data_IF_462356377485
#
_entry.id   IF_462356377485
#
_cell.length_a   1.000
_cell.length_b   1.000
_cell.length_c   1.000
_cell.angle_alpha   90.00
_cell.angle_beta   90.00
_cell.angle_gamma   90.00
#
_symmetry.space_group_name_H-M   'P 1'
#
loop_
_entity.id
_entity.type
_entity.pdbx_description
1 polymer ?
#
# COMPACT_ATOMS: atom_id res chain seq x y z
N UNK A 1 7.70 -2.16 31.50
CA UNK A 1 7.17 -1.15 30.88
C UNK A 1 6.88 -1.74 29.70
N UNK A 2 5.84 -1.63 28.87
CA UNK A 2 4.85 -2.46 27.19
C UNK A 2 6.28 -1.67 26.59
N UNK A 3 7.28 -1.61 26.09
CA UNK A 3 7.98 -1.44 24.62
C UNK A 3 7.00 -1.13 23.48
N UNK A 4 6.43 -0.36 23.18
CA UNK A 4 5.58 0.20 22.01
C UNK A 4 6.83 0.10 21.22
N UNK A 5 6.32 -0.81 20.18
CA UNK A 5 6.79 -1.07 18.56
C UNK A 5 6.96 0.18 17.63
N UNK A 6 5.95 0.48 17.55
CA UNK A 6 5.26 1.84 16.57
C UNK A 6 5.87 3.31 17.73
N UNK A 7 6.48 3.58 16.83
CA UNK A 7 6.75 5.11 17.46
C UNK A 7 5.82 6.56 17.02
N UNK A 8 4.88 6.28 16.32
CA UNK A 8 3.90 7.54 15.86
C UNK A 8 2.48 6.69 14.80
N UNK A 9 1.52 7.79 15.21
CA UNK A 9 0.68 7.28 14.46
C UNK A 9 1.19 7.30 12.67
N UNK A 10 2.13 8.17 12.68
CA UNK A 10 2.58 8.18 10.96
C UNK A 10 3.57 7.00 10.89
N UNK A 11 4.30 6.03 11.27
CA UNK A 11 4.19 4.85 11.20
C UNK A 11 3.23 3.97 10.52
N UNK A 12 3.22 4.30 9.09
CA UNK A 12 2.08 3.96 8.50
C UNK A 12 2.31 4.11 7.00
N UNK A 13 1.65 3.51 5.81
CA UNK A 13 1.92 3.83 4.31
C UNK A 13 0.90 5.43 4.07
N UNK A 14 1.50 5.79 3.33
CA UNK A 14 1.09 7.41 2.91
C UNK A 14 -0.22 7.27 2.37
N UNK A 15 -0.43 5.95 1.26
CA UNK A 15 -1.76 5.85 0.72
C UNK A 15 -3.18 5.74 1.90
N UNK A 16 -2.62 4.78 2.96
CA UNK A 16 -3.81 5.16 4.14
C UNK A 16 -4.22 6.53 4.96
N UNK A 17 -3.20 7.41 4.92
CA UNK A 17 -3.60 9.06 5.34
C UNK A 17 -3.98 9.14 3.78
N UNK A 18 -3.74 9.28 2.91
CA UNK A 18 -4.74 10.12 1.87
C UNK A 18 -6.29 9.54 1.30
N UNK A 19 -6.23 8.06 1.74
CA UNK A 19 -7.52 7.37 1.46
C UNK A 19 -8.34 7.96 2.28
N UNK A 20 -7.72 8.03 4.49
CA UNK A 20 -8.98 8.20 5.61
C UNK A 20 -9.08 9.27 5.09
N UNK A 21 -8.85 10.68 4.51
CA UNK A 21 -8.97 11.91 4.02
C UNK A 21 -10.23 11.94 3.19
N UNK A 22 -10.13 11.10 2.33
CA UNK A 22 -11.26 11.24 1.03
C UNK A 22 -11.95 9.95 1.60
N UNK A 23 -12.06 9.16 2.62
CA UNK A 23 -13.15 8.46 3.08
C UNK A 23 -14.48 9.45 4.05
N UNK A 24 -13.28 10.35 5.11
CA UNK A 24 -14.32 11.34 6.09
C UNK A 24 -14.60 12.35 4.86
N UNK A 25 -14.15 12.52 3.75
CA UNK A 25 -15.13 13.31 3.35
C UNK A 25 -16.00 13.16 2.42
N UNK A 26 -16.08 11.48 2.21
CA UNK A 26 -17.45 11.07 1.49
C UNK A 26 -18.03 10.09 1.67
N UNK A 27 -17.51 9.46 2.91
CA UNK A 27 -18.01 8.05 3.64
C UNK A 27 -17.96 7.76 4.97
N UNK A 28 -18.15 9.04 5.82
CA UNK A 28 -17.82 9.58 7.18
C UNK A 28 -19.00 8.51 7.38
N UNK A 29 -19.86 7.62 7.10
CA UNK A 29 -20.87 6.74 7.90
C UNK A 29 -20.60 4.84 7.28
N UNK A 30 -19.58 5.24 6.82
CA UNK A 30 -19.37 3.48 6.10
C UNK A 30 -18.65 2.91 7.14
N UNK A 31 -19.22 1.69 7.25
CA UNK A 31 -17.98 0.27 8.05
C UNK A 31 -17.89 -0.75 6.93
N UNK A 32 -16.40 -1.12 7.36
CA UNK A 32 -15.59 -2.15 6.78
C UNK A 32 -15.49 -3.06 7.91
N UNK A 33 -14.92 -4.52 7.39
CA UNK A 33 -14.04 -5.65 7.62
C UNK A 33 -12.75 -5.73 6.88
N UNK A 34 -11.98 -6.20 7.72
CA UNK A 34 -10.65 -6.47 7.25
C UNK A 34 -10.38 -7.97 7.24
N UNK A 35 -9.56 -8.70 6.95
CA UNK A 35 -9.22 -10.05 7.29
C UNK A 35 -7.30 -9.98 7.23
N UNK A 36 -6.64 -10.66 8.02
CA UNK A 36 -5.82 -10.93 8.12
C UNK A 36 -5.69 -12.60 7.39
N UNK A 37 -4.53 -12.59 6.45
CA UNK A 37 -4.15 -13.89 5.03
C UNK A 37 -2.88 -14.26 5.34
N UNK A 38 -2.83 -15.42 6.01
CA UNK A 38 -1.32 -16.09 6.18
C UNK A 38 -0.94 -16.67 4.64
N UNK A 39 -0.73 -16.30 3.87
CA UNK A 39 -0.49 -16.91 2.53
C UNK A 39 0.61 -17.68 2.48
N UNK A 40 1.73 -17.25 3.35
CA UNK A 40 3.18 -18.27 3.27
C UNK A 40 3.06 -19.56 3.92
N UNK A 41 1.58 -19.37 4.71
CA UNK A 41 1.68 -20.95 5.66
C UNK A 41 2.47 -20.49 7.33
N UNK A 42 2.86 -19.39 7.23
CA UNK A 42 3.56 -19.56 8.53
C UNK A 42 2.73 -19.52 9.67
N UNK A 43 3.75 -20.55 10.38
CA UNK A 43 3.27 -21.23 12.23
C UNK A 43 3.49 -19.93 13.26
N UNK A 44 2.85 -19.50 14.04
CA UNK A 44 3.15 -18.47 14.98
C UNK A 44 2.87 -19.71 16.59
N UNK A 45 4.12 -19.46 17.40
CA UNK A 45 4.50 -19.42 18.44
C UNK A 45 3.50 -19.89 19.42
N UNK A 46 3.44 -20.75 20.53
CA UNK A 46 2.12 -20.27 21.23
C UNK A 46 2.43 -19.02 21.84
N UNK A 47 1.49 -18.29 22.43
CA UNK A 47 1.77 -16.68 23.07
C UNK A 47 1.59 -16.29 22.06
N UNK A 48 1.39 -16.11 20.80
CA UNK A 48 1.76 -15.21 20.06
C UNK A 48 0.76 -14.14 20.04
N UNK A 49 -0.63 -14.44 20.22
CA UNK A 49 -1.72 -13.64 19.84
C UNK A 49 -1.88 -12.60 21.01
N UNK A 50 -1.46 -13.12 22.68
CA UNK A 50 -1.44 -12.40 23.53
C UNK A 50 -0.12 -10.71 23.47
N UNK A 51 1.19 -11.39 22.56
CA UNK A 51 2.13 -10.55 22.58
C UNK A 51 1.58 -9.47 21.36
N UNK A 52 0.78 -9.73 20.61
CA UNK A 52 0.15 -8.85 19.06
C UNK A 52 -1.09 -8.36 19.96
N UNK A 53 -1.72 -8.95 21.00
CA UNK A 53 -2.87 -7.91 21.47
C UNK A 53 -2.23 -6.83 22.35
N UNK A 54 -0.82 -7.37 23.06
CA UNK A 54 -0.36 -6.12 23.89
C UNK A 54 0.27 -5.06 23.16
N UNK A 55 0.67 -5.58 22.23
CA UNK A 55 1.26 -4.20 21.13
C UNK A 55 0.11 -3.81 20.74
N UNK A 56 -0.95 -3.88 20.23
CA UNK A 56 -2.29 -3.20 19.60
C UNK A 56 -2.37 -2.86 20.66
N UNK A 57 -3.03 -3.20 22.13
CA UNK A 57 -2.79 -2.81 22.85
C UNK A 57 -2.31 -0.64 23.18
N UNK A 58 -1.33 -1.21 23.41
CA UNK A 58 -0.38 -0.15 23.64
C UNK A 58 -0.23 1.15 22.05
N UNK A 59 -1.03 0.62 21.07
CA UNK A 59 -0.85 1.54 19.70
C UNK A 59 -2.10 2.73 20.39
N UNK A 60 -3.26 2.37 21.77
CA UNK A 60 -4.17 3.64 21.70
C UNK A 60 -3.18 4.97 22.41
N UNK A 61 -1.92 4.75 23.17
CA UNK A 61 -0.59 5.52 23.78
C UNK A 61 -0.57 6.37 22.48
N UNK A 62 -0.90 6.11 20.97
CA UNK A 62 0.08 6.91 20.13
C UNK A 62 -0.99 8.22 19.67
N UNK A 63 -0.31 9.38 19.83
CA UNK A 63 -0.86 10.58 19.24
C UNK A 63 0.00 11.13 17.84
N UNK A 64 -1.00 11.95 17.44
CA UNK A 64 0.01 12.84 16.44
C UNK A 64 0.63 13.85 16.80
N UNK A 65 1.82 14.05 16.82
CA UNK A 65 2.52 15.30 17.18
C UNK A 65 1.97 16.46 16.80
N UNK A 66 2.29 17.86 17.57
CA UNK A 66 2.46 18.94 16.48
C UNK A 66 3.39 19.15 15.53
N UNK A 67 4.59 18.53 15.57
CA UNK A 67 5.28 18.62 14.48
C UNK A 67 5.35 17.74 13.45
N UNK A 68 4.74 16.64 13.76
CA UNK A 68 3.83 15.41 12.26
C UNK A 68 2.72 16.29 11.90
N UNK A 69 1.98 17.07 12.59
CA UNK A 69 0.85 17.75 11.56
C UNK A 69 1.83 19.09 10.89
N UNK A 70 2.09 19.65 11.48
CA UNK A 70 3.04 21.20 11.10
C UNK A 70 3.63 20.14 9.47
N UNK A 71 4.47 18.71 9.58
CA UNK A 71 4.88 18.07 8.53
C UNK A 71 4.17 18.20 7.52
N UNK A 72 3.00 17.19 7.64
CA UNK A 72 1.65 16.93 7.13
C UNK A 72 1.64 18.06 6.18
N UNK A 73 1.34 19.26 6.75
CA UNK A 73 0.32 20.21 6.39
C UNK A 73 1.54 21.28 5.47
N UNK A 74 2.93 21.29 5.68
CA UNK A 74 3.91 21.87 4.88
C UNK A 74 3.90 20.81 3.46
N UNK A 75 4.31 19.50 3.55
CA UNK A 75 4.61 18.73 2.53
C UNK A 75 3.39 18.31 1.93
N UNK A 76 2.18 18.07 2.43
CA UNK A 76 1.36 17.77 1.42
C UNK A 76 -0.06 18.30 2.03
N UNK A 77 0.26 19.34 0.70
CA UNK A 77 -0.65 20.59 0.83
C UNK A 77 -2.39 20.24 0.21
N UNK A 78 -2.36 19.22 -0.29
CA UNK A 78 -3.41 18.63 -0.74
C UNK A 78 -4.14 17.72 0.35
N UNK A 79 -3.96 17.63 1.48
CA UNK A 79 -4.78 17.24 2.54
C UNK A 79 -5.39 17.90 3.15
N UNK A 80 -6.74 18.41 3.65
CA UNK A 80 -7.79 19.05 3.32
C UNK A 80 -7.03 20.17 5.38
N UNK A 81 -6.54 20.90 5.52
CA UNK A 81 -6.79 21.13 7.31
C UNK A 81 -8.18 20.88 8.32
N UNK A 82 -9.29 20.30 7.74
CA UNK A 82 -10.47 19.66 8.66
C UNK A 82 -10.18 18.58 9.15
N UNK A 83 -9.13 17.65 8.08
CA UNK A 83 -8.44 16.45 8.35
C UNK A 83 -7.60 16.01 9.08
N UNK A 84 -6.23 17.18 8.72
CA UNK A 84 -5.08 17.33 9.55
C UNK A 84 -5.64 17.93 11.15
N UNK A 85 -7.00 18.40 11.65
CA UNK A 85 -6.99 18.79 12.90
C UNK A 85 -8.18 17.24 13.66
N UNK A 86 -8.78 16.75 12.51
CA UNK A 86 -9.52 15.18 12.95
C UNK A 86 -8.13 14.25 13.19
N UNK A 87 -7.21 14.42 12.23
CA UNK A 87 -6.04 13.27 12.73
C UNK A 87 -5.01 13.66 13.64
N UNK A 88 -5.33 15.23 14.71
CA UNK A 88 -4.83 15.48 15.60
C UNK A 88 -5.49 15.04 16.56
N UNK A 89 -6.70 14.64 16.95
CA UNK A 89 -7.69 13.98 17.47
C UNK A 89 -7.84 12.54 17.48
N UNK A 90 -7.22 11.76 16.41
CA UNK A 90 -7.31 10.49 16.25
C UNK A 90 -6.51 10.21 17.19
N UNK A 91 -7.43 8.49 17.54
CA UNK A 91 -6.25 7.34 18.68
C UNK A 91 -6.93 6.13 17.99
N UNK A 92 -5.80 5.17 18.14
CA UNK A 92 -6.64 3.87 17.88
C UNK A 92 -7.07 3.05 18.73
N UNK A 93 -8.09 2.38 18.87
CA UNK A 93 -9.14 1.82 19.49
C UNK A 93 -8.80 0.17 19.77
N UNK A 94 -8.29 -0.49 20.02
CA UNK A 94 -8.22 -2.03 20.60
C UNK A 94 -9.18 -2.67 20.17
N UNK A 95 -10.72 -1.79 20.52
CA UNK A 95 -11.72 -2.77 20.65
C UNK A 95 -12.29 -2.77 19.23
N UNK A 96 -11.39 -2.39 18.30
CA UNK A 96 -11.51 -2.68 16.71
C UNK A 96 -10.77 -3.71 16.21
N UNK A 97 -10.55 -4.37 16.61
CA UNK A 97 -9.09 -5.26 16.71
C UNK A 97 -9.47 -6.69 16.97
N UNK A 98 -9.84 -7.43 16.69
CA UNK A 98 -10.03 -9.32 17.44
C UNK A 98 -9.21 -9.96 16.64
N UNK A 99 -8.41 -10.60 17.55
CA UNK A 99 -7.24 -11.32 17.60
C UNK A 99 -7.23 -12.75 18.12
N UNK A 100 -7.48 -14.15 17.73
CA UNK A 100 -7.37 -15.24 18.06
C UNK A 100 -6.14 -15.88 17.45
N UNK A 101 -5.56 -16.89 18.56
CA UNK A 101 -4.60 -18.16 18.05
C UNK A 101 -5.26 -19.59 18.50
N UNK A 102 -5.25 -20.17 17.67
CA UNK A 102 -5.93 -21.71 17.14
C UNK A 102 -4.83 -22.54 16.97
N UNK A 103 -3.91 -23.20 18.20
CA UNK A 103 -2.80 -23.57 17.55
C UNK A 103 -1.87 -22.92 17.25
N UNK A 104 -1.06 -23.05 15.81
CA UNK A 104 -0.18 -22.42 15.41
C UNK A 104 -0.70 -21.63 14.16
N UNK A 105 -2.23 -21.31 14.12
CA UNK A 105 -2.81 -20.70 13.03
C UNK A 105 -3.35 -19.08 13.71
N UNK A 106 -2.89 -18.14 12.82
CA UNK A 106 -3.83 -16.47 13.71
C UNK A 106 -4.84 -16.12 12.78
N UNK A 107 -5.62 -15.95 13.32
CA UNK A 107 -6.80 -14.52 12.78
C UNK A 107 -7.03 -13.60 13.68
N UNK A 108 -6.58 -12.50 12.36
CA UNK A 108 -6.80 -11.40 12.61
C UNK A 108 -8.00 -10.36 12.59
N UNK A 109 -8.86 -10.11 12.76
CA UNK A 109 -10.12 -9.11 12.13
C UNK A 109 -10.19 -7.80 12.68
N UNK A 110 -10.51 -6.61 11.97
CA UNK A 110 -10.47 -5.29 12.13
C UNK A 110 -11.87 -4.75 11.58
N UNK A 111 -12.71 -4.27 12.48
CA UNK A 111 -14.08 -4.17 11.93
C UNK A 111 -14.72 -2.76 12.98
N UNK A 112 -15.19 -1.73 11.83
CA UNK A 112 -16.03 -0.04 12.55
C UNK A 112 -15.80 0.64 11.43
N UNK A 113 -16.01 1.55 11.75
CA UNK A 113 -16.16 2.71 10.45
C UNK A 113 -15.42 3.12 9.91
N UNK A 114 -15.34 3.24 8.92
CA UNK A 114 -13.83 2.53 7.68
C UNK A 114 -12.78 3.61 8.19
N UNK A 115 -12.98 5.29 7.83
CA UNK A 115 -12.42 6.18 8.58
C UNK A 115 -11.60 5.96 9.73
N UNK A 116 -11.84 5.18 10.81
CA UNK A 116 -11.19 5.12 11.63
C UNK A 116 -10.29 3.65 12.00
N UNK A 117 -11.25 2.48 10.87
CA UNK A 117 -9.76 1.03 10.75
C UNK A 117 -8.74 1.32 9.74
N UNK A 118 -9.10 2.34 8.54
CA UNK A 118 -8.47 2.45 7.42
C UNK A 118 -7.06 1.93 7.87
N UNK A 119 -6.19 2.82 9.31
CA UNK A 119 -5.18 3.03 9.68
C UNK A 119 -4.48 1.70 10.53
N UNK A 120 -5.76 0.24 10.66
CA UNK A 120 -4.76 -0.73 11.27
C UNK A 120 -3.81 -1.60 10.51
N UNK A 121 -4.31 -1.20 9.05
CA UNK A 121 -3.73 -2.62 8.31
C UNK A 121 -2.40 -2.93 8.10
N UNK A 122 -1.73 -1.12 8.12
CA UNK A 122 -0.40 -1.67 8.06
C UNK A 122 0.92 -1.73 9.22
N UNK A 123 0.09 -1.03 10.01
CA UNK A 123 0.57 -1.54 11.67
C UNK A 123 0.74 -2.74 12.14
N UNK A 124 -0.66 -2.83 11.69
CA UNK A 124 -0.58 -4.67 12.08
C UNK A 124 0.05 -5.58 11.82
N UNK A 125 0.05 -5.50 10.18
CA UNK A 125 1.43 -6.47 9.22
C UNK A 125 2.50 -6.43 9.68
N UNK A 126 2.92 -5.28 9.76
CA UNK A 126 4.27 -4.67 10.69
C UNK A 126 4.51 -5.17 11.89
N UNK A 127 3.58 -4.95 12.99
CA UNK A 127 3.51 -6.16 14.18
C UNK A 127 4.04 -7.42 13.77
N UNK A 128 2.95 -7.97 13.42
CA UNK A 128 3.09 -9.35 12.86
C UNK A 128 4.44 -9.83 12.55
N UNK A 129 4.72 -9.24 11.21
CA UNK A 129 6.50 -9.55 10.59
C UNK A 129 7.30 -9.36 11.74
N UNK A 130 7.39 -8.66 12.59
CA UNK A 130 8.75 -8.26 13.84
C UNK A 130 8.29 -9.23 14.75
N UNK A 131 7.19 -9.39 15.61
CA UNK A 131 6.87 -10.43 15.99
C UNK A 131 7.27 -12.04 15.80
N UNK A 132 7.00 -12.34 14.73
CA UNK A 132 7.13 -13.76 14.04
C UNK A 132 8.84 -13.85 14.20
N UNK A 133 9.62 -13.25 13.48
CA UNK A 133 11.22 -13.06 13.57
C UNK A 133 11.19 -13.11 15.38
N UNK A 134 11.08 -12.01 16.21
CA UNK A 134 11.71 -12.39 17.69
C UNK A 134 11.19 -13.56 18.14
N UNK A 135 9.83 -14.00 18.46
CA UNK A 135 9.24 -14.81 18.96
C UNK A 135 9.98 -16.53 18.48
N UNK A 136 10.15 -16.19 17.28
CA UNK A 136 10.75 -17.85 16.67
C UNK A 136 12.66 -17.35 16.34
N UNK A 137 12.90 -16.27 17.33
CA UNK A 137 14.18 -16.23 17.94
C UNK A 137 15.34 -16.48 16.14
N UNK A 138 14.23 -15.87 14.82
CA UNK A 138 15.25 -15.88 13.93
C UNK A 138 16.22 -15.11 13.81
N UNK A 139 17.62 -15.73 13.23
CA UNK A 139 18.50 -14.78 13.41
C UNK A 139 19.11 -13.77 12.00
N UNK A 140 18.91 -12.50 11.84
CA UNK A 140 19.59 -12.42 10.92
C UNK A 140 21.04 -11.65 10.58
N UNK A 141 21.12 -11.43 9.07
CA UNK A 141 22.44 -10.36 9.19
C UNK A 141 22.52 -9.11 9.75
N UNK A 142 24.05 -9.36 10.32
CA UNK A 142 24.18 -8.17 10.79
C UNK A 142 24.22 -6.84 10.60
N UNK A 143 23.96 -5.63 11.18
CA UNK A 143 23.42 -4.03 10.86
C UNK A 143 24.66 -3.60 9.54
N UNK A 144 25.71 -4.15 9.22
CA UNK A 144 26.64 -3.52 9.02
C UNK A 144 26.70 -4.56 7.45
N UNK A 145 26.06 -5.61 7.22
CA UNK A 145 25.68 -6.57 6.02
C UNK A 145 24.73 -5.98 5.44
N UNK A 146 23.55 -5.64 5.70
CA UNK A 146 22.19 -5.20 5.40
C UNK A 146 22.27 -3.64 4.96
N UNK A 147 23.29 -2.33 5.77
CA UNK A 147 23.51 -1.27 5.31
C UNK A 147 24.04 -1.61 3.66
N UNK A 148 25.37 -2.54 3.91
CA UNK A 148 26.40 -2.65 2.74
C UNK A 148 25.19 -3.50 1.45
N UNK A 149 24.20 -4.07 1.59
CA UNK A 149 23.47 -4.58 0.55
C UNK A 149 22.14 -3.59 0.38
N UNK A 150 21.77 -2.52 1.12
CA UNK A 150 21.42 -1.75 0.76
C UNK A 150 21.90 -0.86 -0.20
N UNK A 151 23.33 -0.20 -0.21
CA UNK A 151 24.29 0.59 -0.89
C UNK A 151 24.40 0.23 -2.57
N UNK A 152 24.73 -1.05 -2.54
CA UNK A 152 24.94 -2.00 -3.27
C UNK A 152 23.79 -1.74 -4.42
N UNK A 153 22.27 -2.08 -3.79
CA UNK A 153 21.09 -2.14 -4.26
C UNK A 153 20.92 -0.66 -5.07
N UNK A 154 21.16 0.57 -4.13
CA UNK A 154 20.78 1.61 -4.06
C UNK A 154 22.48 2.31 -5.70
N UNK A 155 23.41 2.10 -5.64
CA UNK A 155 24.07 2.38 -6.79
C UNK A 155 23.59 1.35 -7.87
N UNK A 156 23.28 0.68 -8.36
CA UNK A 156 22.48 -0.08 -9.19
C UNK A 156 21.37 0.35 -9.82
N UNK A 157 20.61 0.58 -9.01
CA UNK A 157 19.37 1.80 -9.45
C UNK A 157 19.85 2.65 -10.07
N UNK A 158 20.38 3.72 -9.35
CA UNK A 158 21.37 4.99 -9.68
C UNK A 158 21.99 4.74 -11.12
N UNK A 159 22.90 3.60 -11.07
CA UNK A 159 23.82 2.95 -13.04
C UNK A 159 22.37 3.32 -13.74
N UNK A 160 21.34 2.42 -13.32
CA UNK A 160 19.96 2.09 -14.46
C UNK A 160 19.85 3.81 -14.53
N UNK A 161 19.67 4.81 -13.67
CA UNK A 161 19.59 6.11 -14.42
C UNK A 161 17.93 5.95 -14.01
N UNK A 162 17.06 5.23 -12.87
CA UNK A 162 15.76 4.92 -12.76
C UNK A 162 15.47 5.70 -10.96
N UNK A 163 14.35 6.47 -10.82
CA UNK A 163 13.97 6.89 -9.96
C UNK A 163 13.13 5.41 -9.04
N UNK A 164 13.41 5.48 -7.57
CA UNK A 164 12.61 4.51 -7.36
C UNK A 164 11.77 5.08 -5.75
N UNK A 165 11.23 4.84 -4.86
CA UNK A 165 10.90 4.98 -3.53
C UNK A 165 10.88 3.22 -2.76
N UNK A 166 11.19 4.00 -1.23
CA UNK A 166 10.63 2.63 -0.41
C UNK A 166 9.24 2.17 -0.14
N UNK A 167 8.53 0.68 -0.27
CA UNK A 167 7.28 0.70 -0.17
C UNK A 167 7.39 -0.57 0.96
N UNK A 168 8.03 -0.97 1.80
CA UNK A 168 8.17 -1.93 2.52
C UNK A 168 7.64 -2.29 3.79
N UNK A 169 7.10 -1.17 4.38
CA UNK A 169 6.39 -0.71 5.85
C UNK A 169 5.83 -2.25 6.33
N UNK A 170 4.60 -2.65 5.46
CA UNK A 170 3.99 -3.67 5.91
C UNK A 170 4.65 -5.23 6.41
N UNK A 171 5.83 -5.35 5.52
CA UNK A 171 6.34 -6.66 5.52
C UNK A 171 7.86 -6.54 5.93
N UNK A 172 7.80 -5.23 6.87
CA UNK A 172 9.40 -5.24 7.09
C UNK A 172 9.59 -6.35 8.51
N UNK A 173 11.39 -6.63 8.35
CA UNK A 173 11.78 -7.66 9.74
C UNK A 173 11.86 -7.07 10.90
N UNK A 174 11.84 -5.49 11.27
CA UNK A 174 11.36 -4.55 12.27
C UNK A 174 11.59 -3.14 12.17
N UNK A 175 10.97 -2.39 13.01
CA UNK A 175 11.25 -0.97 13.14
C UNK A 175 12.76 -0.47 12.84
N UNK A 176 13.33 -1.21 13.56
CA UNK A 176 15.05 -1.29 13.65
C UNK A 176 15.60 -1.30 12.28
N UNK A 177 15.36 -2.40 11.67
CA UNK A 177 16.00 -2.66 9.99
C UNK A 177 15.15 -1.56 8.91
N UNK A 178 14.15 -1.29 9.04
CA UNK A 178 13.19 -0.24 8.11
C UNK A 178 14.06 1.12 8.44
N UNK A 179 14.72 1.47 9.59
CA UNK A 179 14.84 2.81 9.79
C UNK A 179 16.35 2.96 9.10
N UNK A 180 17.15 1.80 9.64
CA UNK A 180 18.15 1.49 9.12
C UNK A 180 18.59 1.77 8.03
N UNK A 181 17.69 1.22 6.65
CA UNK A 181 17.96 0.82 5.38
C UNK A 181 17.19 2.16 4.77
N UNK A 182 15.97 3.22 5.41
CA UNK A 182 16.23 4.26 5.00
C UNK A 182 17.18 5.43 4.95
N UNK A 183 17.85 5.68 6.02
CA UNK A 183 18.43 6.18 6.81
C UNK A 183 19.83 5.69 5.59
N UNK A 184 19.75 4.47 5.36
CA UNK A 184 21.13 4.15 4.15
C UNK A 184 20.85 5.20 2.77
N UNK A 185 19.52 4.87 2.55
CA UNK A 185 19.12 5.32 1.44
C UNK A 185 19.62 6.85 1.51
N UNK A 186 18.67 7.66 1.96
CA UNK A 186 18.54 9.11 2.29
C UNK A 186 20.10 9.65 2.08
N UNK A 187 21.26 8.99 3.29
CA UNK A 187 22.45 9.24 3.14
C UNK A 187 23.48 9.47 1.76
N UNK A 188 22.85 8.32 1.30
CA UNK A 188 23.84 8.29 -0.42
C UNK A 188 22.82 8.07 -1.45
N UNK A 189 21.81 9.33 -1.02
CA UNK A 189 21.27 9.69 -2.49
C UNK A 189 21.55 11.05 -3.21
N UNK A 190 22.87 10.92 -3.43
CA UNK A 190 23.50 11.88 -4.18
C UNK A 190 23.09 12.13 -5.68
N UNK A 191 22.64 11.04 -6.55
CA UNK A 191 21.88 11.66 -7.56
C UNK A 191 20.49 12.19 -7.18
N UNK A 192 19.81 11.89 -6.04
CA UNK A 192 18.41 12.25 -6.35
C UNK A 192 17.43 11.18 -6.55
N UNK A 193 17.61 10.11 -7.11
CA UNK A 193 17.38 9.00 -7.55
C UNK A 193 16.01 8.49 -6.31
N UNK A 194 16.67 7.88 -5.60
CA UNK A 194 15.81 7.77 -4.24
C UNK A 194 14.81 8.91 -4.09
N UNK A 195 13.34 8.75 -3.89
CA UNK A 195 12.59 10.06 -4.13
C UNK A 195 11.94 9.81 -2.83
N UNK A 196 11.55 8.97 -2.25
CA UNK A 196 10.72 9.15 -0.88
C UNK A 196 10.44 7.55 0.39
N UNK A 197 9.85 7.71 0.94
CA UNK A 197 9.04 6.46 1.49
C UNK A 197 7.81 6.39 1.24
N UNK A 198 7.21 5.54 1.39
CA UNK A 198 5.68 5.10 1.37
C UNK A 198 5.48 5.31 2.76
N UNK A 199 6.41 4.99 4.15
CA UNK A 199 6.54 5.42 5.20
C UNK A 199 6.23 6.38 6.23
N UNK A 200 5.38 7.16 6.14
CA UNK A 200 5.46 8.77 6.79
C UNK A 200 6.31 9.20 7.75
N UNK A 201 5.98 8.15 8.73
CA UNK A 201 7.32 8.58 9.92
C UNK A 201 8.74 8.72 9.61
N UNK A 202 9.10 7.54 8.68
CA UNK A 202 10.26 7.74 8.09
C UNK A 202 10.36 8.92 7.19
N UNK A 203 9.65 9.26 6.19
CA UNK A 203 9.65 10.02 5.23
C UNK A 203 9.83 11.99 6.20
N UNK A 204 9.63 12.04 7.56
CA UNK A 204 9.41 13.19 8.29
C UNK A 204 10.78 12.94 8.60
N UNK A 205 11.29 11.72 9.48
CA UNK A 205 12.51 11.71 10.02
C UNK A 205 13.93 11.94 8.94
N UNK A 206 13.58 11.78 7.96
CA UNK A 206 14.97 11.56 7.34
C UNK A 206 14.50 12.93 6.26
N UNK A 207 13.48 13.31 6.37
CA UNK A 207 12.95 14.78 5.00
C UNK A 207 13.27 14.14 3.62
N UNK A 208 12.29 13.64 3.51
CA UNK A 208 12.10 12.96 2.26
C UNK A 208 10.77 12.80 2.05
N UNK A 209 9.99 12.68 0.53
CA UNK A 209 8.45 12.79 0.25
C UNK A 209 7.82 11.47 0.43
N UNK A 210 6.75 11.86 1.44
CA UNK A 210 6.24 11.03 1.61
C UNK A 210 4.81 10.29 0.20
N UNK A 211 5.31 8.84 -0.37
CA UNK A 211 5.12 8.64 -1.88
C UNK A 211 3.69 7.39 -0.85
N UNK A 212 2.87 7.62 -1.90
CA UNK A 212 1.84 6.64 -2.20
C UNK A 212 0.21 7.87 -2.58
N UNK A 213 -0.59 7.03 -3.46
CA UNK A 213 -1.63 7.70 -3.47
C UNK A 213 -3.20 7.35 -2.93
N UNK A 214 -3.56 5.69 -3.63
CA UNK A 214 -4.87 4.74 -2.86
C UNK A 214 -4.24 3.31 -3.47
N UNK A 215 -5.63 2.42 -2.51
CA UNK A 215 -4.69 0.75 -2.79
C UNK A 215 -6.01 0.15 -3.29
N UNK A 216 -6.16 -0.92 -2.97
CA UNK A 216 -6.98 -1.90 -4.21
C UNK A 216 -8.38 -1.47 -2.93
N UNK A 217 -8.45 -1.68 -2.23
CA UNK A 217 -10.07 -1.54 -1.16
C UNK A 217 -10.48 0.17 -1.39
N UNK A 218 -9.96 0.89 -2.13
CA UNK A 218 -10.73 1.96 -2.61
C UNK A 218 -11.25 1.93 -3.70
N UNK A 219 -11.01 0.81 -4.62
CA UNK A 219 -12.46 0.17 -5.72
C UNK A 219 -12.89 -0.69 -4.96
N UNK A 220 -12.44 -1.47 -4.28
CA UNK A 220 -13.38 -2.60 -3.62
C UNK A 220 -14.67 -2.03 -2.71
N UNK A 221 -14.34 -1.19 -2.38
CA UNK A 221 -15.43 -0.47 -1.78
C UNK A 221 -16.50 0.36 -2.10
N UNK A 222 -15.84 0.84 -3.84
CA UNK A 222 -16.65 1.25 -4.82
C UNK A 222 -16.96 0.29 -5.16
N UNK A 223 -17.19 -1.43 -5.44
CA UNK A 223 -17.28 -2.08 -6.26
C UNK A 223 -18.70 -2.44 -5.24
N UNK A 224 -18.18 -2.83 -4.13
CA UNK A 224 -19.65 -2.99 -2.49
C UNK A 224 -21.07 -2.24 -3.16
N UNK A 225 -20.18 -0.48 -2.81
CA UNK A 225 -21.48 0.40 -2.70
C UNK A 225 -22.10 0.14 -4.07
N UNK A 226 -21.28 0.78 -5.25
CA UNK A 226 -22.22 1.21 -6.46
C UNK A 226 -21.86 -0.12 -7.43
N UNK A 227 -21.77 -1.49 -7.50
CA UNK A 227 -21.16 -2.73 -7.98
C UNK A 227 -20.49 -2.31 -9.04
N UNK A 228 -20.07 -3.92 -9.48
CA UNK A 228 -18.99 -3.88 -10.23
C UNK A 228 -18.31 -3.16 -11.88
N UNK A 229 -19.57 -2.74 -12.17
CA UNK A 229 -19.14 -2.23 -13.87
C UNK A 229 -19.11 -0.39 -13.15
N UNK A 230 -19.22 0.00 -12.16
CA UNK A 230 -19.09 1.92 -12.11
C UNK A 230 -17.69 1.58 -11.09
N UNK A 231 -17.23 0.75 -10.64
CA UNK A 231 -16.41 0.26 -9.45
C UNK A 231 -15.13 1.24 -9.85
N UNK A 232 -14.34 1.01 -11.24
CA UNK A 232 -13.55 2.04 -11.42
C UNK A 232 -13.24 3.32 -11.89
N UNK A 233 -14.77 3.52 -12.41
CA UNK A 233 -14.97 4.97 -12.80
C UNK A 233 -15.28 5.75 -11.87
N UNK A 234 -16.38 5.42 -10.93
CA UNK A 234 -16.22 6.08 -9.33
C UNK A 234 -15.59 6.16 -8.73
N UNK A 235 -14.70 5.22 -9.10
CA UNK A 235 -12.66 5.20 -7.83
C UNK A 235 -12.62 6.69 -8.42
N UNK A 236 -11.83 6.99 -9.81
CA UNK A 236 -11.17 7.82 -10.42
C UNK A 236 -12.08 8.94 -10.15
N UNK A 237 -13.81 8.92 -10.35
CA UNK A 237 -14.00 10.29 -10.47
C UNK A 237 -14.08 11.21 -8.63
N UNK A 238 -14.48 10.10 -7.60
CA UNK A 238 -14.32 10.61 -6.56
C UNK A 238 -12.98 10.75 -6.06
N UNK A 239 -11.89 9.99 -6.66
CA UNK A 239 -10.32 10.58 -6.48
C UNK A 239 -10.13 12.28 -6.59
N UNK A 240 -10.56 12.35 -8.11
CA UNK A 240 -10.20 13.25 -8.77
C UNK A 240 -11.03 14.64 -7.74
N UNK A 241 -12.38 14.60 -7.19
CA UNK A 241 -13.14 15.34 -7.34
C UNK A 241 -12.44 15.75 -5.23
N UNK A 242 -12.01 14.62 -4.58
CA UNK A 242 -11.18 15.05 -3.51
C UNK A 242 -9.51 15.58 -4.08
N UNK A 243 -9.30 15.31 -4.31
CA UNK A 243 -7.76 15.68 -4.84
C UNK A 243 -7.18 16.44 -6.22
N UNK A 244 -8.34 16.88 -7.14
CA UNK A 244 -8.51 17.81 -7.87
C UNK A 244 -7.03 17.50 -9.02
N UNK A 245 -6.59 16.74 -8.60
CA UNK A 245 -5.04 16.44 -9.82
C UNK A 245 -4.35 16.03 -9.20
N UNK A 246 -3.94 16.57 -7.86
CA UNK A 246 -2.81 16.01 -7.08
C UNK A 246 -3.09 14.56 -6.79
N UNK A 247 -1.99 13.84 -6.52
CA UNK A 247 -1.67 12.34 -6.55
C UNK A 247 -2.07 11.32 -7.37
N UNK A 248 -2.33 11.93 -8.80
CA UNK A 248 -2.85 12.05 -9.89
C UNK A 248 -1.87 10.11 -10.79
N UNK A 249 -1.87 9.31 -9.69
CA UNK A 249 -1.41 8.10 -10.17
C UNK A 249 -2.56 6.65 -9.84
N UNK A 250 -2.85 6.50 -10.68
CA UNK A 250 -4.15 5.16 -10.73
C UNK A 250 -3.78 3.82 -10.74
N UNK A 251 -4.23 3.41 -9.66
CA UNK A 251 -3.57 1.54 -9.79
C UNK A 251 -4.78 0.80 -10.64
N UNK A 252 -4.25 -0.18 -11.29
CA UNK A 252 -4.92 -0.42 -12.28
C UNK A 252 -5.26 -1.98 -12.57
N UNK A 253 -5.04 -2.61 -11.79
CA UNK A 253 -5.46 -4.21 -11.51
C UNK A 253 -6.11 -4.44 -10.75
N UNK A 254 -7.26 -3.75 -9.90
CA UNK A 254 -8.27 -4.08 -8.87
C UNK A 254 -9.44 -4.96 -9.89
N UNK A 255 -9.96 -4.61 -10.70
CA UNK A 255 -10.56 -6.18 -11.48
C UNK A 255 -10.19 -6.24 -12.92
N UNK A 256 -8.62 -6.32 -12.94
CA UNK A 256 -7.57 -6.42 -14.04
C UNK A 256 -7.19 -5.04 -15.18
N UNK A 257 -6.35 -5.16 -15.47
CA UNK A 257 -5.49 -4.44 -16.28
C UNK A 257 -6.45 -3.64 -17.35
N UNK A 258 -7.18 -4.75 -17.99
CA UNK A 258 -8.06 -4.94 -19.39
C UNK A 258 -9.55 -3.88 -18.83
N UNK A 259 -9.87 -4.73 -17.93
CA UNK A 259 -11.01 -3.78 -17.34
C UNK A 259 -10.46 -2.60 -17.26
N UNK A 260 -9.76 -1.94 -16.45
CA UNK A 260 -9.23 -0.51 -16.25
C UNK A 260 -9.25 0.17 -17.08
N UNK A 261 -8.71 -0.04 -18.39
CA UNK A 261 -8.36 0.67 -19.75
C UNK A 261 -9.76 0.62 -20.40
N UNK A 262 -10.60 -0.09 -20.35
CA UNK A 262 -11.97 0.22 -20.78
C UNK A 262 -12.63 1.14 -19.95
N UNK A 263 -12.29 1.55 -18.83
CA UNK A 263 -13.13 2.69 -18.12
C UNK A 263 -11.97 4.08 -17.98
N UNK A 264 -10.77 3.73 -17.96
CA UNK A 264 -9.77 5.27 -17.96
C UNK A 264 -9.85 5.64 -19.07
N UNK A 265 -11.00 6.14 -19.50
CA UNK A 265 -11.19 6.85 -20.71
C UNK A 265 -10.13 8.35 -20.80
N UNK A 266 -10.51 8.91 -21.86
CA UNK A 266 -9.57 10.03 -22.46
C UNK A 266 -9.69 11.05 -21.41
N UNK A 267 -11.02 11.17 -20.60
CA UNK A 267 -10.70 12.40 -19.36
C UNK A 267 -9.78 12.02 -18.08
N UNK A 268 -9.57 10.70 -17.83
CA UNK A 268 -8.95 10.51 -17.16
C UNK A 268 -7.38 9.87 -17.01
N UNK A 269 -7.22 9.70 -18.53
CA UNK A 269 -5.67 9.60 -19.01
C UNK A 269 -5.43 10.77 -19.48
N UNK A 270 -6.12 12.20 -19.35
CA UNK A 270 -5.39 13.69 -19.40
C UNK A 270 -5.73 13.92 -17.91
N UNK A 271 -6.57 14.00 -16.88
CA UNK A 271 -6.26 14.30 -15.42
C UNK A 271 -5.36 13.45 -14.90
N UNK A 272 -5.17 12.56 -14.92
CA UNK A 272 -3.55 11.31 -14.06
C UNK A 272 -2.64 11.28 -14.52
N UNK A 273 -1.54 11.58 -14.08
CA UNK A 273 -0.42 11.93 -14.71
C UNK A 273 0.26 10.40 -15.02
N UNK A 274 -0.45 9.59 -14.58
CA UNK A 274 0.11 8.21 -14.93
C UNK A 274 -0.51 6.90 -14.16
N UNK A 275 -0.20 5.81 -14.33
CA UNK A 275 -0.92 4.17 -13.87
C UNK A 275 -0.24 3.44 -12.97
N UNK A 276 -0.52 2.84 -12.50
CA UNK A 276 0.09 1.58 -11.07
C UNK A 276 0.16 0.49 -11.32
N UNK A 277 0.95 -0.37 -11.90
CA UNK A 277 1.48 -1.99 -11.81
C UNK A 277 1.30 -2.53 -10.99
N UNK A 278 0.42 -3.36 -10.52
CA UNK A 278 0.76 -3.86 -8.96
C UNK A 278 0.84 -5.65 -9.54
N UNK A 279 0.09 -6.05 -10.04
CA UNK A 279 0.29 -7.08 -10.69
C UNK A 279 0.47 -7.64 -12.57
N UNK A 280 0.71 -8.83 -13.00
CA UNK A 280 0.72 -9.61 -13.54
C UNK A 280 2.43 -9.22 -14.57
N UNK A 281 2.40 -9.32 -15.82
CA UNK A 281 3.92 -9.31 -16.58
C UNK A 281 3.91 -7.59 -16.88
N UNK A 282 5.00 -7.04 -16.20
CA UNK A 282 5.19 -5.87 -16.12
C UNK A 282 5.84 -4.98 -17.94
N UNK A 283 5.74 -5.78 -18.43
CA UNK A 283 6.23 -5.24 -20.11
C UNK A 283 5.36 -5.25 -21.02
N UNK A 284 4.37 -6.22 -20.78
CA UNK A 284 3.05 -6.27 -21.78
C UNK A 284 2.34 -5.10 -20.84
N UNK A 285 2.08 -5.03 -19.55
CA UNK A 285 1.15 -3.39 -19.02
C UNK A 285 2.23 -2.36 -19.37
N UNK A 286 3.49 -2.46 -19.63
CA UNK A 286 3.24 -1.17 -20.24
C UNK A 286 3.75 -0.94 -21.61
N UNK A 287 3.45 -1.89 -22.57
CA UNK A 287 3.05 -2.30 -23.54
C UNK A 287 1.20 -1.26 -23.91
N UNK A 288 0.56 -2.18 -22.85
CA UNK A 288 -0.76 -2.00 -23.30
C UNK A 288 -0.61 0.02 -22.67
N UNK A 289 -0.41 -0.07 -21.91
CA UNK A 289 -0.36 1.67 -21.37
C UNK A 289 -0.42 2.05 -22.36
N UNK A 290 0.60 2.35 -23.12
CA UNK A 290 1.62 3.30 -24.35
C UNK A 290 0.78 3.08 -25.09
N UNK A 291 0.19 2.06 -25.21
CA UNK A 291 -0.93 2.06 -26.57
C UNK A 291 -2.32 2.42 -25.87
N UNK A 292 -2.51 2.63 -25.09
CA UNK A 292 -4.08 3.31 -24.88
C UNK A 292 -4.03 4.40 -24.50
N UNK A 293 -2.81 5.68 -24.15
CA UNK A 293 -2.25 6.62 -24.52
C UNK A 293 -2.14 7.44 -25.72
N UNK A 294 -1.71 6.41 -26.77
CA UNK A 294 -1.53 6.83 -27.93
C UNK A 294 -3.34 7.11 -28.90
N UNK A 295 -3.55 6.24 -28.04
CA UNK A 295 -5.04 5.80 -29.20
C UNK A 295 -6.11 6.90 -28.49
N UNK A 296 -5.55 7.65 -27.50
CA UNK A 296 -6.40 8.88 -26.92
C UNK A 296 -5.57 10.06 -27.21
N UNK A 297 -4.93 10.25 -28.01
CA UNK A 297 -4.37 11.14 -28.22
C UNK A 297 -3.50 11.73 -27.53
N UNK A 298 -2.25 11.07 -26.70
CA UNK A 298 -1.64 12.05 -25.52
C UNK A 298 -0.46 10.64 -25.88
N UNK A 299 0.46 11.96 -25.87
CA UNK A 299 1.93 11.54 -26.02
C UNK A 299 2.47 10.46 -24.57
N UNK A 300 2.81 9.53 -24.45
CA UNK A 300 3.08 8.88 -23.40
C UNK A 300 4.44 9.41 -22.58
N UNK A 301 5.38 10.19 -23.48
CA UNK A 301 6.45 10.50 -22.68
C UNK A 301 5.75 11.60 -22.11
N UNK A 302 5.01 11.88 -21.70
CA UNK A 302 4.19 13.23 -20.66
C UNK A 302 3.92 12.34 -19.41
N UNK A 303 3.93 11.00 -19.80
CA UNK A 303 2.96 9.98 -18.90
C UNK A 303 4.03 9.29 -18.40
N UNK A 304 4.01 8.45 -17.21
CA UNK A 304 4.83 7.77 -16.50
C UNK A 304 3.96 6.43 -15.67
N UNK A 305 4.60 5.14 -15.17
CA UNK A 305 4.05 4.44 -14.79
C UNK A 305 4.67 4.15 -13.48
N UNK A 306 4.27 3.69 -12.47
CA UNK A 306 5.14 3.29 -10.86
C UNK A 306 4.85 1.70 -11.05
N UNK A 307 5.75 0.95 -10.93
CA UNK A 307 5.92 -0.39 -11.25
C UNK A 307 6.18 -0.75 -9.63
N UNK A 308 5.22 -1.91 -8.37
CA UNK A 308 5.41 -1.95 -7.27
C UNK A 308 5.64 -3.64 -6.93
N UNK A 309 4.82 -4.28 -8.01
CA UNK A 309 4.64 -6.03 -7.81
C UNK A 309 6.19 -6.64 -7.99
N UNK A 310 6.61 -7.16 -6.56
CA UNK A 310 7.43 -8.17 -6.43
C UNK A 310 8.60 -7.92 -7.10
N UNK A 311 9.36 -6.40 -6.93
CA UNK A 311 10.78 -6.10 -7.61
C UNK A 311 11.57 -5.86 -6.83
N UNK A 312 12.50 -6.81 -7.70
CA UNK A 312 14.21 -7.01 -7.88
C UNK A 312 14.91 -5.86 -8.85
N UNK A 313 16.42 -6.07 -8.53
CA UNK A 313 17.07 -5.25 -9.77
C UNK A 313 17.25 -5.89 -11.02
N UNK A 314 16.90 -7.44 -11.18
CA UNK A 314 16.55 -7.85 -11.84
C UNK A 314 15.23 -7.29 -13.30
N UNK A 315 14.72 -7.32 -12.52
CA UNK A 315 12.98 -6.92 -12.94
C UNK A 315 13.51 -5.50 -13.62
N UNK A 316 13.77 -4.55 -12.04
CA UNK A 316 13.96 -2.84 -12.77
C UNK A 316 14.50 -2.55 -13.53
N UNK A 317 15.91 -3.35 -13.96
CA UNK A 317 16.76 -3.59 -15.32
C UNK A 317 15.88 -3.94 -16.30
N UNK A 318 15.10 -5.06 -16.50
CA UNK A 318 14.79 -5.67 -17.53
C UNK A 318 13.38 -4.63 -17.83
N UNK A 319 12.69 -4.16 -16.88
CA UNK A 319 11.35 -2.75 -17.10
C UNK A 319 12.01 -1.65 -17.63
N UNK A 320 12.88 -1.26 -17.13
CA UNK A 320 14.20 -0.33 -17.94
C UNK A 320 14.39 -0.49 -19.45
N UNK A 321 14.89 -1.16 -19.76
CA UNK A 321 15.07 -2.00 -21.03
C UNK A 321 14.08 -1.44 -22.06
N UNK A 322 12.99 -1.73 -21.80
CA UNK A 322 11.45 -2.24 -22.26
C UNK A 322 10.80 -0.94 -22.40
N UNK A 323 11.00 0.17 -21.80
CA UNK A 323 10.57 1.56 -21.34
C UNK A 323 10.99 2.35 -21.84
N UNK A 324 12.59 2.28 -22.34
CA UNK A 324 13.32 3.68 -22.33
C UNK A 324 13.15 4.54 -23.36
N UNK A 325 12.90 5.28 -23.85
CA UNK A 325 12.31 6.39 -24.29
C UNK A 325 10.70 6.47 -24.88
N UNK A 326 9.95 5.45 -24.20
CA UNK A 326 8.47 5.24 -24.79
C UNK A 326 7.92 5.57 -23.59
N UNK A 327 8.03 5.96 -22.80
CA UNK A 327 6.92 6.40 -21.24
C UNK A 327 8.24 6.77 -20.15
N UNK A 328 7.75 7.24 -19.05
CA UNK A 328 8.33 7.62 -17.78
C UNK A 328 8.21 6.58 -16.91
N UNK A 329 9.03 6.08 -16.21
CA UNK A 329 9.32 5.05 -15.12
C UNK A 329 9.54 5.69 -13.95
N UNK A 330 9.35 4.74 -12.70
CA UNK A 330 9.10 4.47 -11.22
C UNK A 330 8.72 3.40 -10.47
N UNK A 331 9.73 3.40 -9.28
CA UNK A 331 9.95 1.64 -8.97
C UNK A 331 9.45 2.21 -7.58
N UNK A 332 8.74 1.40 -6.94
CA UNK A 332 8.12 1.15 -5.68
C UNK A 332 8.84 -0.48 -5.22
N UNK A 333 9.87 0.11 -4.27
CA UNK A 333 10.36 -1.38 -4.02
C UNK A 333 10.10 -1.46 -2.24
N UNK A 334 9.33 -3.23 -2.21
CA UNK A 334 9.14 -3.44 -0.60
C UNK A 334 10.15 -4.20 0.16
N UNK A 335 9.87 -5.26 0.20
CA UNK A 335 10.31 -6.42 0.95
C UNK A 335 11.91 -6.26 0.46
N UNK A 336 12.13 -6.29 -0.59
CA UNK A 336 13.51 -6.10 -1.57
C UNK A 336 14.56 -5.16 -1.00
N UNK A 337 14.02 -4.08 0.01
CA UNK A 337 14.87 -3.55 0.26
C UNK A 337 14.53 -3.50 2.07
N UNK A 338 13.43 -3.74 2.49
CA UNK A 338 13.65 -3.36 4.03
C UNK A 338 13.43 -5.12 4.69
N UNK A 339 13.08 -6.03 4.00
CA UNK A 339 13.25 -7.31 4.82
C UNK A 339 14.15 -8.07 3.68
N UNK A 340 15.41 -7.23 3.67
CA UNK A 340 16.32 -8.70 2.60
C UNK A 340 17.84 -8.58 3.98
N UNK A 341 17.29 -9.56 4.91
CA UNK A 341 18.35 -9.44 5.77
C UNK A 341 18.98 -10.71 5.71
N UNK A 342 18.44 -12.09 5.04
CA UNK A 342 19.22 -13.15 5.46
C UNK A 342 17.91 -14.26 5.57
N UNK A 343 16.86 -13.51 5.76
CA UNK A 343 15.89 -14.37 6.17
C UNK A 343 14.47 -13.62 4.94
N UNK A 344 14.02 -15.07 4.64
CA UNK A 344 12.64 -14.97 3.59
C UNK A 344 11.71 -14.07 4.37
N UNK A 345 11.10 -13.07 3.85
CA UNK A 345 10.24 -12.54 4.18
C UNK A 345 8.87 -12.94 4.43
N UNK A 346 8.07 -12.65 5.38
CA UNK A 346 6.53 -13.69 5.36
C UNK A 346 5.58 -12.87 4.29
N UNK A 347 4.95 -14.12 3.82
CA UNK A 347 3.97 -13.76 2.53
C UNK A 347 2.57 -13.39 3.65
N UNK A 348 2.40 -12.43 4.12
CA UNK A 348 1.16 -11.66 4.50
C UNK A 348 0.90 -10.86 4.04
N UNK A 349 -0.80 -10.60 3.83
CA UNK A 349 -2.05 -9.36 3.46
C UNK A 349 -2.86 -9.80 4.70
N UNK A 350 -2.96 -8.05 4.43
CA UNK A 350 -4.80 -8.12 5.19
C UNK A 350 -5.22 -7.18 4.06
N UNK A 351 -6.65 -7.70 4.07
CA UNK A 351 -7.93 -7.35 2.88
C UNK A 351 -9.19 -7.09 3.57
N UNK A 352 -9.62 -5.63 2.73
CA UNK A 352 -10.97 -5.52 2.81
C UNK A 352 -11.60 -6.48 2.61
N UNK A 353 -12.84 -7.30 3.43
CA UNK A 353 -13.29 -8.59 3.08
C UNK A 353 -15.23 -8.13 2.86
N UNK A 354 -15.18 -7.14 3.59
CA UNK A 354 -16.46 -6.52 3.24
C UNK A 354 -16.71 -4.89 3.82
N UNK A 355 -17.74 -4.45 2.80
CA UNK A 355 -17.92 -3.36 3.29
C UNK A 355 -20.18 -2.99 3.75
N UNK A 356 -20.55 -1.83 4.69
CA UNK A 356 -21.78 -1.73 4.86
C UNK A 356 -22.12 -0.41 5.21
N UNK A 357 -22.86 0.38 3.92
CA UNK A 357 -23.43 1.71 4.23
C UNK A 357 -24.16 1.39 5.34
N UNK A 358 -24.54 2.59 5.93
CA UNK A 358 -25.50 2.96 6.63
C UNK A 358 -26.98 2.26 6.99
N UNK A 359 -27.38 1.57 5.90
CA UNK A 359 -28.58 0.97 5.68
C UNK A 359 -28.86 -0.38 4.84
N UNK A 360 -27.43 -0.17 4.82
CA UNK A 360 -27.33 -1.80 4.07
C UNK A 360 -27.14 -2.79 4.79
N UNK A 361 -26.55 -3.96 4.29
CA UNK A 361 -26.25 -5.37 4.80
C UNK A 361 -24.53 -5.76 4.55
N UNK A 362 -23.84 -6.16 5.02
CA UNK A 362 -22.35 -6.65 5.12
C UNK A 362 -22.32 -7.62 3.36
N UNK A 363 -21.72 -6.30 2.46
CA UNK A 363 -21.81 -6.61 1.04
C UNK A 363 -19.93 -6.99 0.93
N UNK A 364 -20.02 -8.24 0.60
CA UNK A 364 -18.16 -8.78 0.43
C UNK A 364 -17.83 -8.21 -0.59
N UNK A 365 -16.41 -8.03 -0.65
CA UNK A 365 -15.88 -7.40 -1.49
C UNK A 365 -14.43 -7.85 -2.17
N UNK A 366 -14.17 -7.66 -3.33
CA UNK A 366 -13.53 -8.71 -4.26
C UNK A 366 -12.40 -7.88 -4.84
N UNK A 367 -11.39 -8.44 -4.99
CA UNK A 367 -10.03 -8.38 -5.79
C UNK A 367 -9.99 -9.17 -6.85
N UNK A 368 -9.84 -8.91 -8.16
CA UNK A 368 -9.32 -9.84 -9.13
C UNK A 368 -7.97 -9.83 -9.79
N UNK A 369 -7.55 -9.32 -10.09
CA UNK A 369 -6.28 -9.23 -10.16
C UNK A 369 -5.60 -9.54 -11.48
N UNK A 370 -4.51 -9.57 -12.34
CA UNK A 370 -3.90 -9.77 -13.63
C UNK A 370 -3.63 -11.18 -13.75
N UNK A 371 -3.62 -11.71 -12.64
CA UNK A 371 -2.59 -12.91 -11.84
C UNK A 371 -3.32 -13.91 -11.90
N UNK A 372 -3.96 -15.10 -12.35
CA UNK A 372 -5.09 -16.09 -12.65
C UNK A 372 -4.23 -16.76 -11.16
N UNK A 373 -5.60 -16.83 -10.86
CA UNK A 373 -5.41 -17.75 -9.22
C UNK A 373 -5.56 -16.61 -7.80
N UNK A 374 -4.45 -16.04 -7.92
CA UNK A 374 -4.83 -14.59 -6.93
C UNK A 374 -5.94 -13.88 -6.69
N UNK A 375 -6.94 -14.16 -7.10
CA UNK A 375 -8.22 -13.52 -6.68
C UNK A 375 -8.44 -13.62 -4.93
N UNK A 376 -9.16 -12.74 -4.41
CA UNK A 376 -9.76 -12.40 -2.99
C UNK A 376 -11.04 -12.36 -3.21
N UNK A 377 -11.43 -12.24 -2.16
CA UNK A 377 -13.26 -12.39 -1.93
C UNK A 377 -13.88 -13.70 -1.76
N UNK A 378 -14.99 -13.74 -1.68
CA UNK A 378 -16.17 -14.66 -1.65
C UNK A 378 -15.83 -15.84 -3.03
N UNK A 379 -16.02 -16.62 -3.55
CA UNK A 379 -16.16 -17.32 -4.74
C UNK A 379 -17.36 -17.05 -5.15
N UNK A 380 -17.99 -17.46 -4.94
CA UNK A 380 -19.54 -16.56 -5.45
C UNK A 380 -19.58 -15.10 -5.92
N UNK A 381 -19.08 -14.22 -5.58
CA UNK A 381 -18.60 -12.74 -5.47
C UNK A 381 -17.52 -12.71 -6.80
N UNK A 382 -16.79 -13.55 -6.50
CA UNK A 382 -15.69 -13.73 -7.87
C UNK A 382 -16.39 -14.17 -9.08
N UNK A 383 -17.02 -15.01 -9.37
CA UNK A 383 -17.62 -15.48 -10.93
C UNK A 383 -18.58 -14.35 -10.95
N UNK A 384 -19.79 -13.42 -9.88
CA UNK A 384 -20.64 -12.52 -10.29
C UNK A 384 -19.49 -11.58 -11.18
N UNK A 385 -18.27 -11.29 -10.31
CA UNK A 385 -17.73 -9.87 -10.77
C UNK A 385 -17.46 -10.20 -11.62
N UNK A 386 -16.65 -11.88 -12.78
CA UNK A 386 -16.22 -12.00 -14.10
C UNK A 386 -17.50 -11.31 -15.05
N UNK A 387 -18.68 -12.31 -14.60
CA UNK A 387 -19.77 -12.08 -15.33
C UNK A 387 -20.23 -10.79 -16.09
N UNK A 388 -20.44 -10.06 -14.82
CA UNK A 388 -20.81 -8.47 -14.54
C UNK A 388 -19.53 -7.48 -15.47
N UNK A 389 -18.12 -8.05 -15.52
CA UNK A 389 -17.14 -7.31 -15.92
C UNK A 389 -16.69 -7.88 -17.63
N UNK A 390 -17.37 -9.22 -17.42
CA UNK A 390 -16.88 -9.86 -19.09
C UNK A 390 -15.74 -10.46 -19.05
N UNK A 391 -15.31 -10.72 -18.08
CA UNK A 391 -14.08 -11.36 -18.33
C UNK A 391 -14.02 -12.83 -18.44
N UNK A 392 -13.11 -13.51 -19.30
CA UNK A 392 -13.11 -14.77 -19.20
C UNK A 392 -11.88 -15.15 -19.45
N UNK A 393 -11.95 -16.20 -18.41
CA UNK A 393 -10.60 -17.15 -18.31
C UNK A 393 -9.65 -17.59 -19.35
#
# INVERSE_FOLDING_TARGET
>A
MIEVRLKSILDNDFYKITMQNAVIKLFPNEKVKYQFINRGKHHFPEGFAEELRKSVNAMAELKLTKEEKQFLRETCPYLDLPYLDFLGGYHYDPSEVYILQTEDTLEVTVEGEWYRTILWEVPILALISELHYEMNHMERNSNDAVIQKTLEKAEQLQRLGVTFAEFGTRRRHSYKVHDLVVESLVRNNTSGNFIGSSNVHFAMKYGVKPIGTHAHEWFMFHAAEYGFKMANALSLEHWVDVYRGDLGVALSDTYTTEVFFRQFDKKFAKLFDGVRHDSGDPIEFANKTIEHYKKNGINPLFKYIIFSDGLNLEKVEEITKACEGRIGISFGIGTNLTNDVGLKPMNIVMKLIAAQSIHGDWIPTVKLSDEHGKYTGDPKMIELAKEFLRITD
#
